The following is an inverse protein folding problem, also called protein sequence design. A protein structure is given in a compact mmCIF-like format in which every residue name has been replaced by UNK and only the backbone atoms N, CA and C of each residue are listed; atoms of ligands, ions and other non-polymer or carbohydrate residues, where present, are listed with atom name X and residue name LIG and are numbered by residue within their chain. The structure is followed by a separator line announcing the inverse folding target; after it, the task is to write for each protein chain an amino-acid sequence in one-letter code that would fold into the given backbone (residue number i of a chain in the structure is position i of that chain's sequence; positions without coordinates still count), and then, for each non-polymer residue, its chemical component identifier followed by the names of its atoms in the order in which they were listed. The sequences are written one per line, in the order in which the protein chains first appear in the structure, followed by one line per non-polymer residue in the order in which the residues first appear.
data_IF_195986407061
#
_entry.id   IF_195986407061
#
_cell.length_a   1.000
_cell.length_b   1.000
_cell.length_c   1.000
_cell.angle_alpha   90.00
_cell.angle_beta   90.00
_cell.angle_gamma   90.00
#
_symmetry.space_group_name_H-M   'P 1'
#
loop_
_entity.id
_entity.type
_entity.pdbx_description
1 polymer ?
#
# COMPACT_ATOMS: atom_id res chain seq x y z
N UNK A 1 23.30 61.71 -23.35
CA UNK A 1 22.14 60.77 -23.03
C UNK A 1 22.58 59.27 -23.71
N UNK A 2 23.71 58.69 -23.50
CA UNK A 2 24.27 57.62 -23.90
C UNK A 2 24.75 56.80 -22.78
N UNK A 3 24.80 56.33 -21.33
CA UNK A 3 25.39 55.84 -20.45
C UNK A 3 23.97 55.28 -19.95
N UNK A 4 23.00 55.86 -20.05
CA UNK A 4 21.22 54.90 -19.44
C UNK A 4 20.85 53.59 -20.08
N UNK A 5 21.35 53.93 -21.99
CA UNK A 5 20.78 52.96 -22.80
C UNK A 5 21.98 51.65 -22.52
N UNK A 6 23.27 51.68 -22.09
CA UNK A 6 24.34 50.64 -21.97
C UNK A 6 23.74 50.09 -20.55
N UNK A 7 23.06 50.59 -19.44
CA UNK A 7 23.06 49.70 -18.61
C UNK A 7 21.98 49.17 -18.70
N UNK A 8 21.00 49.62 -19.14
CA UNK A 8 19.28 48.37 -19.48
C UNK A 8 19.74 47.71 -20.27
N UNK A 9 20.27 47.77 -21.35
CA UNK A 9 21.03 46.70 -22.35
C UNK A 9 21.67 45.36 -21.36
N UNK A 10 22.65 45.69 -20.44
CA UNK A 10 23.53 45.23 -19.95
C UNK A 10 22.24 44.14 -18.71
N UNK A 11 21.74 44.60 -17.84
CA UNK A 11 20.34 43.99 -17.44
C UNK A 11 19.50 43.39 -17.63
N UNK A 12 19.17 43.54 -18.67
CA UNK A 12 18.22 42.80 -19.46
C UNK A 12 18.74 41.52 -20.11
N UNK A 13 20.07 41.57 -20.51
CA UNK A 13 20.90 40.26 -21.00
C UNK A 13 21.61 39.59 -19.77
N UNK A 14 21.52 40.22 -18.80
CA UNK A 14 21.74 39.39 -17.16
C UNK A 14 20.58 38.57 -16.62
N UNK A 15 18.91 39.48 -17.13
CA UNK A 15 17.98 38.94 -16.90
C UNK A 15 17.99 37.43 -18.03
N UNK A 16 18.03 37.42 -18.97
CA UNK A 16 17.58 36.09 -19.93
C UNK A 16 18.55 35.36 -19.50
N UNK A 17 19.73 35.60 -19.17
CA UNK A 17 20.77 34.53 -18.60
C UNK A 17 20.79 33.48 -17.65
N UNK A 18 19.97 34.39 -16.60
CA UNK A 18 19.52 33.92 -15.01
C UNK A 18 18.23 32.97 -15.69
N UNK A 19 17.17 33.44 -16.16
CA UNK A 19 16.62 32.37 -16.47
C UNK A 19 16.95 31.06 -17.30
N UNK A 20 18.02 31.14 -18.09
CA UNK A 20 18.43 29.97 -18.93
C UNK A 20 19.33 29.15 -17.81
N UNK A 21 19.84 29.57 -16.79
CA UNK A 21 20.50 29.49 -15.38
C UNK A 21 19.60 28.49 -14.48
N UNK A 22 18.66 29.17 -14.05
CA UNK A 22 17.09 28.49 -13.32
C UNK A 22 16.60 27.60 -14.03
N UNK A 23 16.62 27.52 -15.22
CA UNK A 23 15.56 26.60 -15.78
C UNK A 23 16.57 25.18 -16.23
N UNK A 24 18.16 25.24 -16.26
CA UNK A 24 19.28 24.24 -16.27
C UNK A 24 18.72 23.97 -14.19
N UNK A 25 19.30 24.74 -13.80
CA UNK A 25 19.21 24.89 -11.94
C UNK A 25 17.48 23.79 -11.59
N UNK A 26 16.94 24.16 -12.18
CA UNK A 26 14.98 23.66 -12.03
C UNK A 26 15.06 21.95 -12.82
N UNK A 27 15.39 22.18 -13.82
CA UNK A 27 15.97 20.95 -14.50
C UNK A 27 16.37 19.91 -13.85
N UNK A 28 17.95 20.44 -13.00
CA UNK A 28 18.77 19.39 -12.69
C UNK A 28 17.55 19.15 -10.92
N UNK A 29 17.43 19.55 -10.47
CA UNK A 29 16.84 19.94 -9.66
C UNK A 29 16.05 18.55 -8.89
N UNK A 30 14.96 18.41 -10.45
CA UNK A 30 13.81 17.04 -10.80
C UNK A 30 14.92 15.96 -11.56
N UNK A 31 15.94 16.02 -11.36
CA UNK A 31 17.04 14.86 -11.84
C UNK A 31 16.98 14.04 -10.44
N UNK A 32 17.29 14.58 -9.31
CA UNK A 32 17.49 13.33 -8.25
C UNK A 32 16.03 13.53 -7.33
N UNK A 33 15.12 13.70 -7.51
CA UNK A 33 13.77 12.75 -7.35
C UNK A 33 13.64 11.40 -7.73
N UNK A 34 14.48 10.67 -6.81
CA UNK A 34 14.34 9.08 -6.83
C UNK A 34 12.91 8.96 -7.48
N UNK A 35 12.35 8.20 -8.31
CA UNK A 35 10.90 7.72 -8.57
C UNK A 35 10.37 7.59 -7.39
N UNK A 36 9.41 8.15 -7.17
CA UNK A 36 8.16 7.94 -6.34
C UNK A 36 7.80 6.82 -5.91
N UNK A 37 8.32 5.44 -4.92
CA UNK A 37 8.55 4.15 -5.32
C UNK A 37 6.69 4.41 -5.38
N UNK A 38 5.98 3.97 -6.05
CA UNK A 38 4.48 3.51 -6.13
C UNK A 38 4.49 3.08 -4.57
N UNK A 39 3.34 3.57 -4.11
CA UNK A 39 3.12 3.61 -2.60
C UNK A 39 3.15 2.15 -2.01
N UNK A 40 3.73 1.22 -2.39
CA UNK A 40 3.93 -0.10 -2.20
C UNK A 40 2.57 -0.02 -0.53
N UNK A 41 1.63 -0.49 -1.00
CA UNK A 41 0.93 -0.86 0.23
C UNK A 41 1.39 -1.78 0.69
N UNK A 42 1.87 -1.34 1.84
CA UNK A 42 2.38 -2.31 3.23
C UNK A 42 1.42 -3.19 2.93
N UNK A 43 1.41 -4.49 2.15
CA UNK A 43 0.84 -5.43 2.04
C UNK A 43 1.26 -6.12 3.61
N UNK A 44 0.41 -6.38 4.67
CA UNK A 44 0.59 -7.14 6.04
C UNK A 44 1.76 -8.43 5.95
N UNK A 45 1.53 -9.00 5.14
CA UNK A 45 2.13 -9.93 4.29
C UNK A 45 3.24 -9.47 3.19
N UNK A 46 3.95 -9.98 2.98
CA UNK A 46 4.91 -9.69 1.70
C UNK A 46 4.54 -10.90 0.41
N UNK A 47 4.54 -10.07 -0.47
CA UNK A 47 4.68 -11.16 -2.12
C UNK A 47 5.26 -12.35 -1.44
N UNK A 48 6.18 -12.06 -1.45
CA UNK A 48 7.37 -13.43 -1.33
C UNK A 48 6.77 -14.73 -0.09
N UNK A 49 6.18 -14.20 0.97
CA UNK A 49 5.20 -15.00 1.93
C UNK A 49 3.73 -15.76 1.11
N UNK A 50 3.29 -14.81 0.58
CA UNK A 50 2.33 -14.95 -0.15
C UNK A 50 2.53 -16.16 -1.09
N UNK A 51 3.63 -16.00 -2.02
CA UNK A 51 4.09 -17.69 -3.10
C UNK A 51 4.87 -18.28 -2.41
N UNK A 52 5.11 -18.32 -1.22
CA UNK A 52 5.62 -19.18 -0.35
C UNK A 52 4.41 -20.30 -0.02
N UNK A 53 3.34 -19.60 0.70
CA UNK A 53 1.76 -20.23 0.95
C UNK A 53 1.56 -20.67 -0.29
N UNK A 54 1.26 -20.37 -1.84
CA UNK A 54 0.48 -21.06 -2.94
C UNK A 54 1.43 -22.00 -3.48
N UNK A 55 2.59 -21.68 -3.01
CA UNK A 55 3.58 -22.81 -3.71
C UNK A 55 3.98 -22.38 -5.05
N UNK A 56 4.36 -21.05 -5.25
CA UNK A 56 4.92 -20.21 -6.40
C UNK A 56 6.35 -20.16 -6.37
N UNK A 57 7.13 -20.51 -7.26
CA UNK A 57 8.47 -20.57 -7.87
C UNK A 57 8.81 -19.11 -8.75
N UNK A 58 7.76 -18.83 -9.65
CA UNK A 58 7.86 -17.90 -10.65
C UNK A 58 7.10 -16.46 -10.33
N UNK A 59 7.81 -15.96 -11.12
CA UNK A 59 7.14 -14.32 -11.04
C UNK A 59 5.96 -13.63 -11.99
N UNK A 60 5.72 -14.98 -12.94
CA UNK A 60 4.81 -14.34 -14.01
C UNK A 60 2.86 -14.01 -13.52
N UNK A 61 2.82 -14.77 -12.49
CA UNK A 61 1.23 -14.30 -11.22
C UNK A 61 1.64 -13.11 -10.48
N UNK A 62 2.68 -12.18 -10.44
CA UNK A 62 2.78 -11.48 -8.79
C UNK A 62 1.70 -10.54 -9.13
N UNK A 63 1.40 -9.82 -9.98
CA UNK A 63 0.35 -8.53 -10.64
C UNK A 63 -0.82 -9.43 -9.75
N UNK A 64 -1.07 -10.39 -10.40
CA UNK A 64 -2.84 -10.95 -9.86
C UNK A 64 -2.67 -11.63 -8.53
N UNK A 65 -1.58 -12.06 -7.87
CA UNK A 65 -1.38 -12.34 -6.23
C UNK A 65 -1.69 -11.38 -5.90
N UNK A 66 -0.76 -10.16 -6.36
CA UNK A 66 -0.59 -9.05 -5.12
C UNK A 66 -1.48 -8.46 -5.21
N UNK A 67 -2.60 -8.33 -6.60
CA UNK A 67 -4.08 -8.03 -6.12
C UNK A 67 -5.13 -8.63 -5.51
N UNK A 68 -5.09 -9.78 -5.01
CA UNK A 68 -5.60 -10.97 -4.84
C UNK A 68 -5.40 -10.94 -2.83
N UNK A 69 -4.07 -10.75 -2.62
CA UNK A 69 -3.61 -10.32 -1.60
C UNK A 69 -3.79 -9.09 -0.98
N UNK A 70 -4.31 -8.21 -1.61
CA UNK A 70 -4.37 -6.70 -1.04
C UNK A 70 -6.14 -6.79 -1.10
N UNK A 71 -6.10 -8.02 -1.59
CA UNK A 71 -8.29 -7.73 -1.55
C UNK A 71 -8.62 -8.60 -0.22
N UNK A 72 -7.97 -9.83 -0.07
CA UNK A 72 -7.29 -10.67 1.23
C UNK A 72 -7.97 -9.82 3.09
N UNK A 73 -6.54 -8.90 2.27
CA UNK A 73 -6.08 -8.28 3.72
C UNK A 73 -7.34 -6.82 3.82
N UNK A 74 -7.48 -6.63 2.48
CA UNK A 74 -9.18 -5.87 3.27
C UNK A 74 -10.16 -6.50 3.60
N UNK A 75 -10.46 -7.85 2.62
CA UNK A 75 -11.92 -8.47 3.32
C UNK A 75 -11.70 -8.69 5.15
N UNK A 76 -9.64 -8.69 5.45
CA UNK A 76 -9.72 -9.54 6.44
C UNK A 76 -10.36 -8.52 7.94
N UNK A 77 -9.59 -6.63 7.30
CA UNK A 77 -9.71 -5.84 7.95
C UNK A 77 -11.25 -5.81 8.60
N UNK A 78 -11.56 -5.69 7.10
CA UNK A 78 -13.12 -5.05 7.37
C UNK A 78 -13.95 -5.80 8.08
N UNK A 79 -13.74 -7.22 8.16
CA UNK A 79 -14.23 -8.43 9.01
C UNK A 79 -13.91 -8.04 10.15
N UNK A 80 -13.04 -7.81 11.09
CA UNK A 80 -12.02 -7.04 12.16
C UNK A 80 -13.13 -6.00 13.05
N UNK A 81 -13.57 -5.25 11.32
CA UNK A 81 -14.23 -3.89 12.20
C UNK A 81 -12.67 -2.85 12.45
N UNK A 82 -11.33 -2.88 12.40
CA UNK A 82 -10.66 -2.46 13.04
C UNK A 82 -9.45 -2.07 12.29
N UNK A 83 -8.56 -1.25 12.35
CA UNK A 83 -7.41 -1.15 11.64
C UNK A 83 -5.84 -2.27 12.49
N UNK A 84 -5.43 -2.69 11.16
CA UNK A 84 -4.22 -3.40 11.79
C UNK A 84 -2.93 -2.71 11.05
N UNK A 85 -1.93 -2.43 11.99
CA UNK A 85 -0.63 -2.57 11.74
C UNK A 85 0.30 -3.41 11.44
N UNK A 86 1.52 -2.98 11.15
CA UNK A 86 2.42 -4.26 11.25
C UNK A 86 3.56 -4.12 11.91
N UNK A 87 3.99 -2.66 12.12
CA UNK A 87 5.02 -2.66 13.45
C UNK A 87 4.05 -1.55 14.68
N UNK A 88 4.96 -1.94 15.35
CA UNK A 88 4.67 -1.03 16.79
C UNK A 88 4.87 0.66 16.28
N UNK A 89 5.81 1.07 15.46
CA UNK A 89 6.13 1.70 14.88
C UNK A 89 5.25 2.86 14.13
N UNK A 90 4.75 2.31 13.25
CA UNK A 90 3.44 2.93 12.35
C UNK A 90 2.00 2.81 13.32
N UNK A 91 1.83 1.87 14.08
CA UNK A 91 0.69 2.57 15.17
C UNK A 91 0.85 3.72 15.55
N UNK A 92 2.35 3.79 16.79
CA UNK A 92 2.63 5.28 17.25
C UNK A 92 2.35 6.08 16.27
N UNK A 93 2.61 5.90 15.10
CA UNK A 93 2.73 7.57 13.93
C UNK A 93 0.81 7.07 13.72
N UNK A 94 0.32 6.54 13.98
CA UNK A 94 -1.21 6.69 13.63
C UNK A 94 -1.97 7.54 14.47
N UNK A 95 -1.41 6.53 15.80
CA UNK A 95 -2.15 7.15 17.30
C UNK A 95 -1.63 8.82 17.54
N UNK A 96 -0.49 9.25 16.66
CA UNK A 96 0.19 10.51 16.68
C UNK A 96 -0.51 11.68 15.69
N UNK A 97 -0.96 10.78 14.75
CA UNK A 97 -1.86 11.88 13.25
C UNK A 97 -3.46 11.54 13.40
N UNK A 98 -3.99 10.87 14.91
CA UNK A 98 -5.36 10.47 15.32
C UNK A 98 -6.11 9.90 13.94
N UNK A 99 -5.36 8.73 13.49
CA UNK A 99 -5.12 7.94 12.33
C UNK A 99 -5.52 6.18 12.49
N UNK A 100 -5.48 5.87 13.87
CA UNK A 100 -5.37 4.92 14.34
C UNK A 100 -6.49 3.98 14.61
N UNK A 101 -7.68 4.84 14.49
CA UNK A 101 -8.71 4.03 14.67
C UNK A 101 -9.49 3.84 15.70
N UNK A 102 -10.31 2.96 16.49
CA UNK A 102 -11.17 2.51 17.57
C UNK A 102 -9.92 1.58 17.80
N UNK A 103 -9.12 0.81 18.74
CA UNK A 103 -9.00 -0.09 19.21
C UNK A 103 -8.27 -0.81 17.84
N UNK A 104 -6.76 -0.10 17.81
CA UNK A 104 -5.67 -0.65 16.42
C UNK A 104 -5.50 -1.93 16.87
N UNK A 105 -4.86 -2.80 16.52
CA UNK A 105 -3.90 -3.73 16.51
C UNK A 105 -2.74 -3.97 15.79
N UNK A 106 -1.89 -4.85 16.62
CA UNK A 106 -0.66 -5.07 15.78
C UNK A 106 -0.80 -6.90 14.88
N UNK A 107 -0.21 -6.84 13.63
CA UNK A 107 -0.45 -7.60 12.81
C UNK A 107 -0.19 -9.19 13.59
N UNK A 108 -0.99 -10.37 13.79
CA UNK A 108 -0.76 -11.51 14.80
C UNK A 108 -0.76 -12.72 13.70
N UNK A 109 0.05 -13.88 14.38
CA UNK A 109 -0.11 -15.13 12.81
C UNK A 109 -1.66 -15.04 12.81
N UNK A 110 -2.56 -15.38 13.57
CA UNK A 110 -3.71 -15.59 13.24
C UNK A 110 -4.59 -14.77 12.53
N UNK A 111 -4.34 -13.39 11.98
CA UNK A 111 -4.51 -12.27 10.84
C UNK A 111 -3.85 -13.03 9.89
N UNK A 112 -2.21 -13.45 9.80
CA UNK A 112 -1.25 -13.88 8.70
C UNK A 112 -2.43 -15.15 7.84
N UNK A 113 -2.50 -15.88 9.16
CA UNK A 113 -2.77 -17.15 8.29
C UNK A 113 -4.15 -17.02 7.70
N UNK A 114 -5.19 -16.19 8.10
CA UNK A 114 -6.26 -15.69 8.27
C UNK A 114 -6.82 -15.26 6.45
N UNK A 115 -5.40 -14.11 6.64
CA UNK A 115 -5.29 -13.60 4.78
C UNK A 115 -5.18 -14.36 3.89
N UNK A 116 -3.92 -15.79 3.97
CA UNK A 116 -3.38 -16.85 3.52
C UNK A 116 -4.22 -17.65 2.80
N UNK A 117 -5.28 -18.06 3.90
CA UNK A 117 -6.11 -18.89 3.62
C UNK A 117 -7.36 -18.17 2.50
N UNK A 118 -7.65 -17.28 2.71
CA UNK A 118 -8.39 -15.82 2.08
C UNK A 118 -7.70 -16.22 0.41
N UNK A 119 -6.57 -15.61 0.17
CA UNK A 119 -5.54 -15.40 -1.13
C UNK A 119 -5.51 -17.26 -1.85
N UNK A 120 -5.39 -18.04 -0.91
CA UNK A 120 -5.66 -19.37 -1.59
C UNK A 120 -6.68 -19.13 -2.16
N UNK A 121 -7.77 -19.05 -1.29
CA UNK A 121 -9.20 -19.63 -2.11
C UNK A 121 -9.56 -18.34 -3.25
N UNK A 122 -9.10 -17.30 -3.17
CA UNK A 122 -9.13 -16.24 -4.30
C UNK A 122 -8.25 -16.80 -5.70
N UNK A 123 -6.91 -17.47 -5.28
CA UNK A 123 -6.10 -17.62 -6.13
C UNK A 123 -6.50 -19.17 -7.04
N UNK A 124 -7.04 -20.24 -6.47
CA UNK A 124 -7.22 -21.29 -6.99
C UNK A 124 -8.91 -21.01 -7.53
N UNK A 125 -10.15 -20.01 -7.18
CA UNK A 125 -11.08 -19.84 -7.46
C UNK A 125 -11.33 -18.69 -8.57
N UNK A 126 -11.55 -18.75 -9.92
CA UNK A 126 -11.04 -17.47 -10.68
C UNK A 126 -12.52 -17.00 -11.17
N UNK A 127 -13.54 -18.03 -10.76
CA UNK A 127 -14.75 -17.54 -11.35
C UNK A 127 -15.48 -17.61 -9.87
N UNK A 128 -17.02 -17.24 -10.30
CA UNK A 128 -18.15 -17.05 -8.68
C UNK A 128 -18.19 -18.41 -8.36
N UNK A 129 -18.28 -18.70 -7.57
CA UNK A 129 -18.28 -20.09 -7.03
C UNK A 129 -19.84 -20.30 -6.61
N UNK A 130 -20.45 -21.48 -7.15
CA UNK A 130 -21.86 -21.56 -6.97
C UNK A 130 -22.67 -22.08 -5.93
N UNK A 131 -23.71 -21.82 -5.20
CA UNK A 131 -23.80 -22.27 -3.81
C UNK A 131 -24.46 -23.88 -3.37
N UNK A 132 -24.36 -24.31 -4.87
CA UNK A 132 -24.32 -25.24 -4.50
C UNK A 132 -22.88 -26.66 -4.71
N UNK A 133 -21.72 -25.75 -4.67
CA UNK A 133 -20.19 -26.11 -3.78
C UNK A 133 -19.90 -25.94 -3.28
N UNK A 134 -20.81 -24.83 -1.83
CA UNK A 134 -20.00 -24.41 -0.66
C UNK A 134 -20.17 -25.32 0.09
N UNK A 135 -19.94 -26.58 -0.13
CA UNK A 135 -19.77 -27.47 1.27
C UNK A 135 -18.73 -27.03 2.92
N UNK A 136 -19.61 -26.23 3.22
CA UNK A 136 -19.34 -26.06 4.92
C UNK A 136 -17.44 -25.78 4.96
N UNK A 137 -16.93 -24.95 4.35
CA UNK A 137 -16.10 -23.90 4.91
C UNK A 137 -16.42 -23.02 6.07
N UNK A 138 -17.08 -23.51 6.96
CA UNK A 138 -17.95 -22.49 7.90
C UNK A 138 -17.01 -22.22 9.08
N UNK A 139 -15.52 -22.96 8.69
CA UNK A 139 -14.59 -22.78 9.56
C UNK A 139 -13.25 -21.66 8.73
N UNK A 140 -13.15 -21.10 7.87
CA UNK A 140 -12.63 -20.24 7.02
C UNK A 140 -11.59 -19.29 7.72
N UNK A 141 -11.55 -18.10 7.10
CA UNK A 141 -10.29 -17.18 7.59
C UNK A 141 -11.24 -16.32 8.87
N UNK A 142 -12.75 -16.34 9.00
CA UNK A 142 -13.48 -15.99 10.04
C UNK A 142 -13.26 -16.53 11.05
N UNK A 143 -13.03 -17.89 11.26
CA UNK A 143 -12.62 -18.62 12.59
C UNK A 143 -11.32 -18.08 13.50
N UNK A 144 -10.60 -17.54 13.04
CA UNK A 144 -8.94 -17.32 13.26
C UNK A 144 -9.53 -16.00 13.37
N UNK A 145 -9.99 -14.99 13.01
CA UNK A 145 -10.77 -13.51 13.19
C UNK A 145 -11.55 -13.26 14.16
N UNK A 146 -12.58 -14.19 14.40
CA UNK A 146 -13.98 -13.92 15.03
C UNK A 146 -13.36 -13.52 16.77
N UNK A 147 -12.40 -14.14 16.97
CA UNK A 147 -12.03 -13.65 18.72
C UNK A 147 -11.60 -12.23 18.91
N UNK A 148 -11.03 -11.82 17.79
CA UNK A 148 -10.41 -10.04 17.58
C UNK A 148 -11.74 -9.22 16.83
N UNK A 149 -12.84 -9.50 16.33
CA UNK A 149 -13.58 -8.49 16.08
C UNK A 149 -14.49 -7.62 17.26
N UNK A 150 -14.67 -6.39 16.95
CA UNK A 150 -15.03 -5.54 17.97
C UNK A 150 -16.34 -5.58 18.37
N UNK A 151 -17.18 -5.45 17.18
CA UNK A 151 -18.92 -5.40 16.95
C UNK A 151 -19.39 -7.15 17.22
N UNK A 152 -19.15 -7.82 18.16
CA UNK A 152 -19.96 -9.18 18.22
C UNK A 152 -21.25 -8.22 18.51
N UNK A 153 -22.46 -8.60 17.89
CA UNK A 153 -23.59 -8.18 18.02
C UNK A 153 -24.12 -8.72 19.26
N UNK A 154 -24.76 -8.08 20.28
CA UNK A 154 -25.85 -8.26 21.24
C UNK A 154 -27.30 -7.84 20.97
#
# INVERSE_FOLDING_TARGET
MTWLSAFTSKIMLQIGMMSHSILILMKNLNRNQKPKKRLKKMSLITLDEAKLHLRIDHDFDDADIQLKLDAAEEQAINFLERQVYATDDELKQAVLSNKAGDRPILVNSSFKSAVLLLLGHLYENREETSAANSSNVKYGFERLLNPYRIHIGV
#
